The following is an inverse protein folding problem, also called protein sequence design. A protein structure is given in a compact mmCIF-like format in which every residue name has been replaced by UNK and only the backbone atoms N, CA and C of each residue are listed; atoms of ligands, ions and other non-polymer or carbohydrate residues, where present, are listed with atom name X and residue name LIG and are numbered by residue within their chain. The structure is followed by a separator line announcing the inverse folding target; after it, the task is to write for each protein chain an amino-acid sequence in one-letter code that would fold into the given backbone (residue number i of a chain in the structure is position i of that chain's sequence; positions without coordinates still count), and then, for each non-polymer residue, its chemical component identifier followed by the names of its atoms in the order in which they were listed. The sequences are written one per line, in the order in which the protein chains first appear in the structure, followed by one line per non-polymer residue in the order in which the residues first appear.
data_IF_844087089891
#
_entry.id   IF_844087089891
#
_cell.length_a   1.000
_cell.length_b   1.000
_cell.length_c   1.000
_cell.angle_alpha   90.00
_cell.angle_beta   90.00
_cell.angle_gamma   90.00
#
_symmetry.space_group_name_H-M   'P 1'
#
loop_
_entity.id
_entity.type
_entity.pdbx_description
1 polymer ?
#
# COMPACT_ATOMS: atom_id res chain seq x y z
N UNK A 1 -13.58 -12.87 81.61
CA UNK A 1 -13.58 -13.39 80.45
C UNK A 1 -15.02 -13.16 79.48
N UNK A 2 -15.02 -12.57 78.09
CA UNK A 2 -14.04 -13.06 76.69
C UNK A 2 -14.52 -11.58 76.02
N UNK A 3 -14.20 -11.87 74.54
CA UNK A 3 -14.02 -10.08 74.41
C UNK A 3 -14.49 -10.01 73.48
N UNK A 4 -14.42 -8.79 72.68
CA UNK A 4 -14.13 -8.38 71.33
C UNK A 4 -15.01 -9.23 70.20
N UNK A 5 -15.25 -8.94 69.14
CA UNK A 5 -15.14 -7.80 67.82
C UNK A 5 -15.93 -7.00 66.86
N UNK A 6 -15.66 -5.93 66.55
CA UNK A 6 -16.41 -5.25 65.22
C UNK A 6 -16.05 -6.19 63.82
N UNK A 7 -16.87 -6.22 63.08
CA UNK A 7 -16.48 -6.87 61.69
C UNK A 7 -17.44 -5.50 60.52
N UNK A 8 -16.40 -4.69 60.17
CA UNK A 8 -17.03 -3.78 59.44
C UNK A 8 -17.52 -4.74 57.87
N UNK A 9 -18.56 -4.21 57.72
CA UNK A 9 -18.70 -4.37 56.14
C UNK A 9 -17.92 -3.40 55.05
N UNK A 10 -17.07 -4.72 54.36
CA UNK A 10 -16.51 -4.16 53.39
C UNK A 10 -16.67 -5.24 52.73
N UNK A 11 -17.44 -4.48 51.75
CA UNK A 11 -17.47 -5.61 50.05
C UNK A 11 -16.06 -5.75 49.65
N UNK A 12 -16.34 -6.90 48.98
CA UNK A 12 -14.80 -7.02 48.61
C UNK A 12 -15.05 -6.35 46.67
N UNK A 13 -14.03 -6.03 46.62
CA UNK A 13 -13.69 -5.40 45.15
C UNK A 13 -14.24 -6.29 43.92
N UNK A 14 -15.50 -5.70 43.09
CA UNK A 14 -15.86 -6.03 42.10
C UNK A 14 -14.49 -6.37 41.40
N UNK A 15 -14.12 -7.38 41.12
CA UNK A 15 -12.96 -8.25 40.31
C UNK A 15 -13.61 -7.78 39.02
N UNK A 16 -12.63 -6.34 38.28
CA UNK A 16 -12.59 -6.44 37.05
C UNK A 16 -12.39 -8.11 36.43
N UNK A 17 -13.00 -8.30 35.50
CA UNK A 17 -13.07 -9.47 34.79
C UNK A 17 -11.98 -9.19 33.53
N UNK A 18 -10.48 -9.96 33.32
CA UNK A 18 -9.63 -9.58 32.56
C UNK A 18 -10.36 -10.10 31.44
N UNK A 19 -10.72 -8.89 30.29
CA UNK A 19 -11.28 -8.69 28.90
C UNK A 19 -10.32 -9.87 28.39
N UNK A 20 -11.06 -10.72 28.34
CA UNK A 20 -10.92 -12.48 27.51
C UNK A 20 -10.35 -12.07 26.09
N UNK A 21 -8.90 -12.54 25.98
CA UNK A 21 -8.25 -12.58 24.65
C UNK A 21 -9.39 -13.06 23.61
N UNK A 22 -9.77 -11.76 23.09
CA UNK A 22 -10.20 -12.22 22.04
C UNK A 22 -9.12 -13.08 21.03
N UNK A 23 -9.72 -13.99 20.77
CA UNK A 23 -9.28 -15.58 19.98
C UNK A 23 -9.04 -14.81 18.36
N UNK A 24 -8.02 -14.31 17.79
CA UNK A 24 -7.30 -13.92 16.83
C UNK A 24 -8.33 -14.39 15.86
N UNK A 25 -10.07 -13.84 15.45
CA UNK A 25 -10.45 -14.41 14.36
C UNK A 25 -10.02 -13.65 13.57
N UNK A 26 -9.99 -15.12 12.14
CA UNK A 26 -9.55 -14.49 10.92
C UNK A 26 -9.97 -13.54 10.35
N UNK A 27 -9.17 -12.73 10.07
CA UNK A 27 -9.59 -11.03 9.34
C UNK A 27 -10.43 -11.83 8.15
N UNK A 28 -9.91 -12.56 7.25
CA UNK A 28 -10.77 -13.00 6.44
C UNK A 28 -12.20 -12.93 6.38
N UNK A 29 -12.63 -13.40 7.65
CA UNK A 29 -14.35 -13.84 8.13
C UNK A 29 -14.95 -12.97 9.00
N UNK A 30 -14.02 -11.45 8.92
CA UNK A 30 -14.81 -10.32 9.28
C UNK A 30 -15.61 -9.90 8.29
N UNK A 31 -17.10 -9.41 8.66
CA UNK A 31 -17.78 -8.95 7.66
C UNK A 31 -17.51 -7.62 6.68
N UNK A 32 -17.60 -8.03 5.29
CA UNK A 32 -16.81 -6.52 4.33
C UNK A 32 -17.44 -4.86 4.94
N UNK A 33 -16.10 -4.46 5.45
CA UNK A 33 -17.13 -2.78 5.67
C UNK A 33 -16.90 -2.11 4.55
N UNK A 34 -18.01 -1.57 3.48
CA UNK A 34 -18.54 -0.87 2.56
C UNK A 34 -17.65 0.17 2.31
N UNK A 35 -17.82 1.06 2.87
CA UNK A 35 -16.76 2.42 2.94
C UNK A 35 -15.54 2.21 2.43
N UNK A 36 -15.07 0.90 3.31
CA UNK A 36 -13.59 0.91 3.28
C UNK A 36 -13.23 -0.06 1.83
N UNK A 37 -14.06 -0.55 1.52
CA UNK A 37 -13.79 -1.40 -0.07
C UNK A 37 -14.22 -0.27 -0.83
N UNK A 38 -14.85 0.55 -0.64
CA UNK A 38 -15.26 1.96 -2.43
C UNK A 38 -14.22 2.22 -2.10
N UNK A 39 -13.61 2.97 -0.76
CA UNK A 39 -12.63 3.97 -1.20
C UNK A 39 -11.16 3.30 -1.34
N UNK A 40 -11.06 1.88 -0.63
CA UNK A 40 -9.97 0.73 -1.51
C UNK A 40 -9.74 0.80 -2.81
N UNK A 41 -11.38 0.75 -3.26
CA UNK A 41 -11.10 0.65 -5.37
C UNK A 41 -10.36 1.57 -5.65
N UNK A 42 -10.61 3.33 -5.36
CA UNK A 42 -10.23 4.22 -5.95
C UNK A 42 -8.65 4.75 -5.87
N UNK A 43 -8.15 4.09 -3.91
CA UNK A 43 -7.06 4.82 -3.28
C UNK A 43 -5.94 4.99 -4.38
N UNK A 44 -5.29 4.36 -4.82
CA UNK A 44 -4.71 3.37 -6.01
C UNK A 44 -4.15 4.26 -7.11
N UNK A 45 -5.28 5.19 -7.68
CA UNK A 45 -4.99 6.02 -8.78
C UNK A 45 -4.78 7.00 -8.95
N UNK A 46 -3.86 7.45 -9.84
CA UNK A 46 -2.95 8.33 -9.57
C UNK A 46 -3.90 9.67 -10.39
N UNK A 47 -5.13 9.41 -11.26
CA UNK A 47 -5.65 10.23 -12.22
C UNK A 47 -6.62 11.42 -11.19
N UNK A 48 -6.25 12.45 -11.45
CA UNK A 48 -6.53 13.79 -11.75
C UNK A 48 -8.11 14.11 -12.46
N UNK A 49 -9.14 14.12 -11.37
CA UNK A 49 -10.50 15.02 -12.52
C UNK A 49 -10.19 16.05 -13.10
N UNK A 50 -10.68 16.39 -14.01
CA UNK A 50 -10.60 18.09 -15.02
C UNK A 50 -11.02 19.06 -14.24
N UNK A 51 -11.80 18.69 -13.45
CA UNK A 51 -12.74 19.57 -12.41
C UNK A 51 -11.95 20.08 -11.14
N UNK A 52 -10.53 18.99 -10.62
CA UNK A 52 -10.37 19.18 -9.51
C UNK A 52 -9.03 19.96 -9.31
N UNK A 53 -8.51 20.32 -8.33
CA UNK A 53 -6.76 21.00 -8.49
C UNK A 53 -5.92 20.19 -8.67
N UNK A 54 -5.04 20.35 -9.80
CA UNK A 54 -3.83 19.49 -9.89
C UNK A 54 -3.16 18.91 -9.19
N UNK A 55 -3.56 18.82 -8.15
CA UNK A 55 -2.87 18.47 -6.92
C UNK A 55 -3.85 16.98 -6.04
N UNK A 56 -5.12 17.18 -6.70
CA UNK A 56 -5.86 16.06 -5.69
C UNK A 56 -6.08 14.91 -6.85
N UNK A 57 -5.01 13.88 -6.56
CA UNK A 57 -5.28 12.84 -7.35
C UNK A 57 -6.79 11.92 -6.44
N UNK A 58 -7.55 11.47 -7.19
CA UNK A 58 -8.19 9.87 -6.85
C UNK A 58 -7.31 9.78 -5.36
N UNK A 59 -6.61 8.57 -5.33
CA UNK A 59 -5.99 8.30 -4.35
C UNK A 59 -5.72 9.06 -3.22
N UNK A 60 -5.41 10.39 -3.42
CA UNK A 60 -5.49 11.26 -2.36
C UNK A 60 -6.30 11.79 -1.56
N UNK A 61 -7.73 11.87 -2.36
CA UNK A 61 -8.98 12.36 -2.01
C UNK A 61 -9.38 10.65 -1.27
N UNK A 62 -9.14 9.61 -1.71
CA UNK A 62 -9.59 8.35 -1.11
C UNK A 62 -9.33 8.04 0.14
N UNK A 63 -7.34 8.75 0.36
CA UNK A 63 -6.32 7.98 1.31
C UNK A 63 -7.14 9.11 2.28
N UNK A 64 -7.32 10.49 1.84
CA UNK A 64 -7.67 11.64 2.86
C UNK A 64 -8.83 11.35 3.76
N UNK A 65 -10.41 10.82 2.61
CA UNK A 65 -11.37 10.32 2.98
C UNK A 65 -11.36 9.01 4.26
N UNK A 66 -10.23 7.72 4.00
CA UNK A 66 -10.32 6.91 4.83
C UNK A 66 -9.60 7.39 6.00
N UNK A 67 -9.07 8.30 6.03
CA UNK A 67 -8.15 9.10 7.48
C UNK A 67 -9.31 9.95 8.20
N UNK A 68 -10.47 10.29 7.37
CA UNK A 68 -11.07 11.22 8.53
C UNK A 68 -12.18 10.40 8.68
N UNK A 69 -12.63 9.41 7.92
CA UNK A 69 -14.10 8.13 8.69
C UNK A 69 -13.28 7.63 9.56
N UNK A 70 -11.76 7.50 9.53
CA UNK A 70 -10.97 6.42 10.68
C UNK A 70 -10.84 7.45 11.86
N UNK A 71 -10.97 8.47 12.18
CA UNK A 71 -10.96 9.78 13.16
C UNK A 71 -12.24 9.39 13.98
N UNK A 72 -13.14 9.03 13.57
CA UNK A 72 -14.35 8.70 14.15
C UNK A 72 -15.02 7.16 14.37
N UNK A 73 -13.92 6.44 14.47
CA UNK A 73 -14.15 5.08 14.61
C UNK A 73 -13.48 4.50 15.84
N UNK A 74 -13.96 4.21 16.91
CA UNK A 74 -13.14 3.60 17.52
C UNK A 74 -11.91 2.92 17.60
N UNK A 75 -10.90 2.69 18.37
CA UNK A 75 -10.17 2.16 18.07
C UNK A 75 -10.09 0.49 18.51
N UNK A 76 -9.52 -0.78 17.54
CA UNK A 76 -10.22 -2.23 18.20
C UNK A 76 -8.57 -2.53 19.09
N UNK A 77 -7.57 -2.06 18.19
CA UNK A 77 -6.34 -2.54 18.79
C UNK A 77 -5.60 -1.31 19.74
N UNK A 78 -5.25 -2.01 20.91
CA UNK A 78 -4.04 -1.12 21.74
C UNK A 78 -2.92 -1.75 21.02
N UNK A 79 -2.49 -0.36 20.55
CA UNK A 79 -0.21 0.02 20.07
C UNK A 79 0.19 -0.12 21.49
N UNK A 80 -0.44 0.64 22.74
CA UNK A 80 0.74 1.23 23.77
C UNK A 80 0.51 -0.21 24.54
N UNK A 81 2.08 -0.90 24.88
CA UNK A 81 1.79 -1.43 25.65
C UNK A 81 3.05 -2.09 26.32
N UNK A 82 3.31 -2.68 27.36
CA UNK A 82 4.60 -3.14 28.18
C UNK A 82 5.82 -3.02 27.46
N UNK A 83 6.88 -2.06 27.59
CA UNK A 83 7.91 -1.83 26.66
C UNK A 83 8.89 -2.89 26.21
N UNK A 84 8.97 -3.99 27.31
CA UNK A 84 8.74 -5.48 26.62
C UNK A 84 8.34 -6.23 25.24
N UNK A 85 7.21 -6.05 24.52
CA UNK A 85 6.84 -6.22 23.86
C UNK A 85 6.43 -5.50 22.40
N UNK A 86 5.82 -4.68 22.64
CA UNK A 86 6.20 -3.71 21.75
C UNK A 86 5.62 -2.22 21.30
N UNK A 87 5.89 -1.85 22.83
CA UNK A 87 6.20 -0.12 23.09
C UNK A 87 7.09 0.66 22.42
N UNK A 88 8.32 -0.27 22.31
CA UNK A 88 9.15 0.74 21.70
C UNK A 88 9.10 0.88 20.08
N UNK A 89 8.52 0.19 19.45
CA UNK A 89 7.85 0.88 17.88
C UNK A 89 6.95 1.96 18.10
N UNK A 90 6.48 2.17 18.86
CA UNK A 90 5.73 4.09 18.75
C UNK A 90 6.57 5.02 18.75
N UNK A 91 7.39 5.27 19.21
CA UNK A 91 8.72 6.07 19.57
C UNK A 91 9.58 5.91 17.84
N UNK A 92 9.63 4.65 18.10
CA UNK A 92 10.76 4.46 16.10
C UNK A 92 9.94 5.07 15.20
N UNK A 93 8.60 4.95 15.25
CA UNK A 93 7.83 5.13 14.25
C UNK A 93 7.50 6.54 14.06
N UNK A 94 7.10 7.54 15.23
CA UNK A 94 6.99 8.55 15.19
C UNK A 94 8.48 9.48 15.11
N UNK A 95 9.52 8.82 15.76
CA UNK A 95 10.78 9.73 15.27
C UNK A 95 11.27 9.54 13.73
N UNK A 96 10.69 8.15 13.16
CA UNK A 96 11.14 8.19 11.73
C UNK A 96 9.93 9.57 10.50
N UNK A 97 8.96 9.38 11.33
CA UNK A 97 7.81 10.52 11.18
C UNK A 97 8.23 12.33 10.78
N UNK A 98 8.88 12.36 12.43
CA UNK A 98 9.69 13.75 12.87
C UNK A 98 10.73 13.54 11.64
N UNK A 99 11.69 12.62 11.71
CA UNK A 99 12.64 12.55 10.76
C UNK A 99 11.97 13.16 9.20
N UNK A 100 11.37 12.59 8.73
CA UNK A 100 11.00 12.38 7.45
C UNK A 100 10.46 13.53 7.22
N UNK A 101 9.62 14.08 8.05
CA UNK A 101 9.18 15.36 8.04
C UNK A 101 10.14 16.48 7.83
N UNK A 102 11.12 16.32 8.92
CA UNK A 102 11.87 17.80 9.32
C UNK A 102 12.71 17.51 7.65
N UNK A 103 12.99 16.60 7.06
CA UNK A 103 13.70 16.21 5.83
C UNK A 103 13.04 17.03 5.04
N UNK A 104 11.55 16.21 4.27
CA UNK A 104 10.39 17.50 3.48
C UNK A 104 10.96 18.44 3.52
N UNK A 105 10.79 19.46 4.86
CA UNK A 105 10.97 20.94 5.32
C UNK A 105 12.01 21.30 4.95
N UNK A 106 13.24 20.74 5.12
CA UNK A 106 14.64 21.54 4.93
C UNK A 106 14.87 21.20 3.69
N UNK A 107 14.48 20.02 2.46
CA UNK A 107 14.81 19.91 1.45
C UNK A 107 14.22 20.93 0.55
N UNK A 108 15.18 21.66 -0.87
CA UNK A 108 14.79 23.00 -1.48
C UNK A 108 13.62 22.44 -2.16
N UNK A 109 12.39 22.91 -2.94
CA UNK A 109 11.52 22.38 -3.91
C UNK A 109 11.13 23.81 -4.43
N UNK A 110 11.37 24.02 -5.63
CA UNK A 110 11.27 25.31 -6.35
C UNK A 110 9.83 25.14 -7.30
N UNK A 111 8.96 23.97 -7.08
CA UNK A 111 7.35 23.99 -7.03
C UNK A 111 6.38 24.97 -5.93
N UNK A 112 5.44 25.50 -6.66
CA UNK A 112 4.27 26.40 -6.04
C UNK A 112 3.85 25.11 -4.91
N UNK A 113 3.88 25.12 -3.49
CA UNK A 113 3.52 24.46 -2.95
C UNK A 113 3.74 23.10 -2.38
N UNK A 114 5.38 22.71 -2.88
CA UNK A 114 6.14 21.92 -3.08
C UNK A 114 6.48 20.83 -1.89
N UNK A 115 7.28 21.21 -1.12
CA UNK A 115 7.39 21.09 0.35
C UNK A 115 6.09 20.63 1.18
N UNK A 116 4.71 21.58 1.20
CA UNK A 116 3.72 21.07 1.60
C UNK A 116 2.85 20.03 1.17
N UNK A 117 2.81 20.12 -0.31
CA UNK A 117 1.99 18.55 -0.56
C UNK A 117 2.91 17.35 -0.10
N UNK A 118 4.09 17.25 -0.54
CA UNK A 118 4.77 16.12 0.28
C UNK A 118 4.94 16.00 1.35
N UNK A 119 4.60 17.20 2.77
CA UNK A 119 4.32 16.91 3.69
C UNK A 119 2.87 16.40 4.38
N UNK A 120 2.27 16.84 3.50
CA UNK A 120 0.41 16.34 3.43
C UNK A 120 0.36 15.20 3.55
N UNK A 121 1.14 14.26 2.46
CA UNK A 121 1.04 13.13 1.53
C UNK A 121 1.56 12.19 2.68
N UNK A 122 2.96 12.72 3.39
CA UNK A 122 3.50 12.00 4.28
C UNK A 122 2.32 12.11 5.73
N UNK A 123 2.37 12.99 6.18
CA UNK A 123 1.26 13.25 7.11
C UNK A 123 0.40 12.29 7.16
N UNK A 124 -0.42 11.97 5.77
CA UNK A 124 -1.79 11.26 5.35
C UNK A 124 -1.25 9.77 5.69
N UNK A 125 -0.34 9.42 4.53
CA UNK A 125 0.38 8.20 4.78
C UNK A 125 0.69 7.50 6.09
N UNK A 126 1.10 8.43 7.38
CA UNK A 126 1.56 7.64 8.54
C UNK A 126 -0.02 7.63 8.96
N UNK A 127 -0.86 8.85 9.20
CA UNK A 127 -2.40 8.36 9.79
C UNK A 127 -2.77 7.30 9.35
N UNK A 128 -2.90 7.07 7.79
CA UNK A 128 -3.33 5.32 7.31
C UNK A 128 -3.16 4.77 7.74
N UNK A 129 -1.17 4.35 7.90
CA UNK A 129 -0.88 3.56 8.81
C UNK A 129 -1.09 2.96 9.92
N UNK A 130 -0.79 4.58 11.28
CA UNK A 130 -1.40 4.42 12.25
C UNK A 130 -3.02 3.76 12.56
N UNK A 131 -3.78 4.27 11.78
CA UNK A 131 -5.24 3.61 11.73
C UNK A 131 -5.72 2.40 11.38
N UNK A 132 -4.46 1.38 10.39
CA UNK A 132 -4.71 0.58 10.05
C UNK A 132 -4.23 -0.27 11.19
N UNK A 133 -3.34 0.27 11.67
CA UNK A 133 -2.48 -0.59 12.97
C UNK A 133 -3.77 -0.75 13.95
N UNK A 134 -3.82 0.46 14.08
CA UNK A 134 -5.40 0.23 15.53
C UNK A 134 -6.55 -0.84 15.23
N UNK A 135 -6.78 -0.86 13.86
CA UNK A 135 -8.08 -1.69 13.56
C UNK A 135 -9.04 -0.98 13.20
N UNK A 136 -8.57 0.65 12.88
CA UNK A 136 -10.03 1.84 12.47
C UNK A 136 -10.14 1.50 11.23
N UNK A 137 -9.25 1.17 10.54
CA UNK A 137 -9.08 0.59 8.90
C UNK A 137 -9.40 -1.02 8.89
N UNK A 138 -10.21 -1.21 8.13
CA UNK A 138 -10.54 -2.88 8.11
C UNK A 138 -9.70 -3.33 6.91
N UNK A 139 -8.30 -3.85 6.99
CA UNK A 139 -7.46 -4.43 5.72
C UNK A 139 -8.24 -4.92 4.89
N UNK A 140 -8.66 -6.09 5.23
CA UNK A 140 -9.26 -7.17 4.09
C UNK A 140 -10.54 -6.42 3.08
N UNK A 141 -11.00 -5.40 4.14
CA UNK A 141 -12.01 -4.46 3.11
C UNK A 141 -11.47 -3.77 2.17
N UNK A 142 -10.52 -2.80 2.77
CA UNK A 142 -9.40 -2.11 1.50
C UNK A 142 -8.44 -3.08 0.59
N UNK A 143 -8.36 -4.19 0.87
CA UNK A 143 -7.93 -5.25 -0.48
C UNK A 143 -8.66 -5.86 -1.29
N UNK A 144 -9.76 -6.05 -0.65
CA UNK A 144 -11.02 -6.35 -1.61
C UNK A 144 -11.16 -5.46 -2.33
N UNK A 145 -11.32 -4.36 -2.13
CA UNK A 145 -11.56 -2.48 -2.79
C UNK A 145 -10.61 -2.41 -3.63
N UNK A 146 -9.27 -2.41 -3.27
CA UNK A 146 -8.01 -2.72 -4.58
C UNK A 146 -8.14 -3.49 -5.16
N UNK A 147 -8.42 -4.63 -4.93
CA UNK A 147 -8.50 -5.88 -6.06
C UNK A 147 -9.35 -5.37 -7.07
N UNK A 148 -10.53 -5.22 -6.30
CA UNK A 148 -11.99 -4.54 -7.64
C UNK A 148 -11.57 -3.36 -8.66
N UNK A 149 -11.07 -2.47 -7.64
CA UNK A 149 -10.43 -1.11 -8.16
C UNK A 149 -9.66 -1.68 -9.71
N UNK A 150 -8.06 -2.49 -9.15
CA UNK A 150 -7.24 -3.05 -10.60
C UNK A 150 -7.82 -3.76 -11.41
N UNK A 151 -9.13 -4.24 -10.87
CA UNK A 151 -10.00 -5.35 -11.68
C UNK A 151 -10.45 -3.92 -12.82
N UNK A 152 -11.24 -3.34 -12.53
CA UNK A 152 -11.82 -2.29 -13.38
C UNK A 152 -10.63 -1.65 -14.17
N UNK A 153 -10.09 -0.80 -13.82
CA UNK A 153 -8.71 -0.50 -14.32
C UNK A 153 -8.22 -1.21 -15.92
N UNK A 154 -7.83 -2.27 -15.25
CA UNK A 154 -7.51 -3.66 -16.00
C UNK A 154 -8.30 -3.71 -17.67
N UNK A 155 -10.02 -3.81 -17.36
CA UNK A 155 -11.11 -4.28 -18.21
C UNK A 155 -11.16 -2.67 -18.58
N UNK A 156 -11.28 -1.51 -18.34
CA UNK A 156 -11.34 -0.31 -19.25
C UNK A 156 -9.77 -0.34 -19.53
N UNK A 157 -9.01 -0.41 -19.31
CA UNK A 157 -7.54 -0.73 -20.18
C UNK A 157 -7.48 -1.38 -21.56
N UNK A 158 -7.86 -2.68 -21.23
CA UNK A 158 -8.42 -3.39 -22.35
C UNK A 158 -9.01 -3.14 -23.35
N UNK A 159 -10.28 -2.01 -23.08
CA UNK A 159 -11.61 -2.33 -23.64
C UNK A 159 -11.14 -0.74 -24.17
N UNK A 160 -9.98 -0.01 -24.38
CA UNK A 160 -9.61 1.31 -25.00
C UNK A 160 -10.10 2.50 -24.05
N UNK A 161 -10.79 2.22 -22.99
CA UNK A 161 -11.62 3.51 -22.24
C UNK A 161 -10.16 4.03 -21.21
N UNK A 162 -9.40 3.90 -20.99
CA UNK A 162 -8.37 3.98 -19.65
C UNK A 162 -7.18 4.36 -20.73
N UNK A 163 -6.37 5.70 -19.98
CA UNK A 163 -5.17 6.34 -20.36
C UNK A 163 -3.80 5.53 -20.81
N UNK A 164 -3.49 5.58 -22.17
CA UNK A 164 -2.74 4.46 -22.74
C UNK A 164 -1.06 5.28 -22.69
N UNK A 165 -0.96 5.72 -21.88
CA UNK A 165 0.53 7.07 -21.74
C UNK A 165 1.73 5.84 -21.99
N UNK A 166 1.34 4.73 -21.80
CA UNK A 166 2.75 3.64 -22.37
C UNK A 166 2.15 2.82 -23.30
N UNK A 167 1.36 2.78 -24.17
CA UNK A 167 0.67 2.29 -25.48
C UNK A 167 0.61 1.22 -25.17
N UNK A 168 1.00 0.01 -25.37
CA UNK A 168 0.15 -1.64 -25.03
C UNK A 168 0.11 -1.92 -23.48
N UNK A 169 1.42 -1.07 -22.89
CA UNK A 169 1.58 -1.40 -21.73
C UNK A 169 0.47 -1.24 -20.66
N UNK A 170 -0.10 -2.00 -19.63
CA UNK A 170 -0.84 -1.57 -18.67
C UNK A 170 -0.38 -0.71 -17.49
N UNK A 171 -1.25 0.51 -18.00
CA UNK A 171 -1.17 1.70 -16.46
C UNK A 171 -1.95 2.08 -16.21
N UNK A 172 -3.20 2.36 -17.37
CA UNK A 172 -5.09 3.13 -17.11
C UNK A 172 -4.30 4.22 -15.94
N UNK A 173 -5.46 4.28 -15.14
CA UNK A 173 -5.79 5.42 -14.57
C UNK A 173 -4.33 5.33 -12.92
N UNK A 174 -3.86 4.38 -13.20
CA UNK A 174 -2.13 4.23 -12.34
C UNK A 174 -1.16 5.49 -13.23
N UNK A 175 -1.59 5.70 -14.28
CA UNK A 175 -0.58 6.57 -15.33
C UNK A 175 0.30 6.57 -15.13
N UNK A 176 1.33 5.64 -14.54
CA UNK A 176 2.94 4.90 -14.46
C UNK A 176 2.99 3.24 -14.75
N UNK A 177 3.72 2.84 -15.61
CA UNK A 177 3.45 1.16 -15.91
C UNK A 177 4.43 0.68 -14.66
N UNK A 178 5.44 1.40 -14.13
CA UNK A 178 6.34 0.33 -13.16
C UNK A 178 5.29 0.59 -11.59
N UNK A 179 4.55 1.83 -11.44
CA UNK A 179 3.56 1.77 -10.29
C UNK A 179 2.70 0.42 -10.61
N UNK A 180 2.18 0.82 -12.11
CA UNK A 180 0.69 -0.29 -11.88
C UNK A 180 1.18 -1.76 -11.85
N UNK A 181 2.26 -2.29 -11.94
CA UNK A 181 3.23 -3.29 -11.91
C UNK A 181 3.38 -3.70 -10.43
N UNK A 182 3.72 -2.83 -9.85
CA UNK A 182 3.77 -2.97 -8.49
C UNK A 182 2.17 -3.26 -7.57
N UNK A 183 1.75 -2.26 -7.46
CA UNK A 183 0.34 -2.29 -7.48
C UNK A 183 -0.56 -3.43 -7.83
N UNK A 184 -0.31 -4.04 -9.20
CA UNK A 184 -1.10 -5.53 -9.17
C UNK A 184 -0.27 -6.84 -8.42
N UNK A 185 1.20 -6.31 -8.41
CA UNK A 185 1.85 -7.33 -7.24
C UNK A 185 1.41 -7.33 -6.10
N UNK A 186 1.49 -6.06 -5.37
CA UNK A 186 1.30 -5.92 -3.49
C UNK A 186 -0.37 -6.73 -3.74
N UNK A 187 -1.00 -6.04 -4.23
CA UNK A 187 -2.36 -5.98 -4.14
C UNK A 187 -2.87 -7.66 -4.63
N UNK A 188 -2.28 -8.04 -5.58
CA UNK A 188 -2.41 -9.38 -5.57
C UNK A 188 -1.95 -10.74 -4.96
N UNK A 189 -0.88 -10.47 -3.94
CA UNK A 189 -0.32 -10.93 -3.33
C UNK A 189 -1.20 -10.74 -1.92
N UNK A 190 -1.44 -9.83 -1.81
CA UNK A 190 -2.25 -9.58 -0.66
C UNK A 190 -3.80 -10.04 -0.33
N UNK A 191 -4.23 -9.85 -1.56
CA UNK A 191 -5.75 -10.24 -2.00
C UNK A 191 -5.44 -12.11 -1.77
N UNK A 192 -4.69 -12.67 -2.55
CA UNK A 192 -4.51 -13.96 -2.35
C UNK A 192 -4.09 -14.44 -1.20
N UNK A 193 -3.96 -13.72 -0.13
CA UNK A 193 -3.30 -14.47 1.29
C UNK A 193 -4.75 -14.06 2.38
N UNK A 194 -5.85 -13.27 1.19
CA UNK A 194 -6.89 -13.89 2.16
C UNK A 194 -7.75 -14.29 1.60
N UNK A 195 -7.26 -15.57 0.97
CA UNK A 195 -8.14 -16.25 0.18
C UNK A 195 -8.27 -17.89 0.82
N UNK A 196 -9.46 -18.16 1.85
CA UNK A 196 -9.82 -19.25 2.32
C UNK A 196 -9.58 -20.31 1.64
N UNK A 197 -9.49 -20.69 0.33
CA UNK A 197 -8.90 -21.92 -0.22
C UNK A 197 -7.87 -22.20 -1.22
N UNK A 198 -6.90 -22.56 -1.33
CA UNK A 198 -6.03 -23.25 -1.92
C UNK A 198 -6.23 -23.01 -3.42
N UNK A 199 -7.40 -23.34 -3.86
CA UNK A 199 -7.96 -22.81 -5.46
C UNK A 199 -7.97 -21.41 -5.54
N UNK A 200 -8.66 -20.77 -5.26
CA UNK A 200 -8.64 -19.81 -5.19
C UNK A 200 -7.86 -18.61 -4.85
N UNK A 201 -6.69 -19.10 -4.55
CA UNK A 201 -5.37 -18.82 -3.98
C UNK A 201 -4.49 -18.78 -5.44
N UNK A 202 -4.37 -20.12 -5.77
CA UNK A 202 -3.30 -20.45 -6.79
C UNK A 202 -4.37 -19.35 -8.43
N UNK A 203 -5.71 -19.20 -8.17
CA UNK A 203 -6.01 -18.37 -9.32
C UNK A 203 -5.98 -16.54 -9.01
N UNK A 204 -5.95 -16.53 -8.40
CA UNK A 204 -5.82 -15.08 -7.49
C UNK A 204 -3.86 -14.62 -8.14
N UNK A 205 -3.32 -15.48 -7.84
CA UNK A 205 -1.58 -15.50 -7.95
C UNK A 205 -1.89 -15.53 -10.11
N UNK A 206 -2.31 -16.32 -10.22
CA UNK A 206 -2.54 -16.82 -11.86
C UNK A 206 -2.84 -15.88 -12.59
N UNK A 207 -3.77 -15.33 -12.22
CA UNK A 207 -4.25 -13.90 -12.67
C UNK A 207 -3.46 -12.64 -12.78
N UNK A 208 -3.08 -12.31 -11.11
CA UNK A 208 -2.51 -11.57 -11.12
C UNK A 208 -0.75 -11.23 -11.83
N UNK A 209 -0.30 -12.60 -12.02
CA UNK A 209 0.88 -13.03 -12.83
C UNK A 209 0.59 -12.49 -14.19
N UNK A 210 -0.08 -12.47 -14.61
CA UNK A 210 -1.04 -12.05 -16.38
C UNK A 210 -1.19 -10.93 -16.21
N UNK A 211 -1.28 -10.28 -15.43
CA UNK A 211 -2.17 -9.11 -15.20
C UNK A 211 -0.57 -8.05 -15.20
N UNK A 212 0.13 -8.52 -13.91
CA UNK A 212 1.65 -7.76 -13.95
C UNK A 212 2.85 -8.03 -15.49
N UNK A 213 2.63 -8.78 -15.67
CA UNK A 213 3.25 -9.64 -17.31
C UNK A 213 2.55 -8.22 -18.40
N UNK A 214 1.38 -8.03 -18.38
CA UNK A 214 1.10 -6.83 -19.28
C UNK A 214 1.21 -5.90 -18.95
N UNK A 215 1.94 -5.42 -17.56
CA UNK A 215 2.75 -4.18 -17.67
C UNK A 215 3.93 -3.52 -17.98
N UNK A 216 4.52 -5.15 -18.52
CA UNK A 216 5.93 -5.10 -18.69
C UNK A 216 6.99 -4.48 -17.43
N UNK A 217 6.63 -4.30 -16.67
CA UNK A 217 7.38 -3.85 -15.66
C UNK A 217 8.45 -5.38 -15.24
N UNK A 218 9.42 -5.25 -15.08
CA UNK A 218 10.47 -6.39 -15.05
C UNK A 218 10.53 -6.32 -13.19
N UNK A 219 11.36 -4.75 -12.60
CA UNK A 219 10.91 -4.68 -11.88
C UNK A 219 9.70 -5.59 -10.87
N UNK A 220 8.44 -4.80 -11.26
CA UNK A 220 7.23 -6.12 -10.35
C UNK A 220 6.81 -7.40 -10.99
N UNK A 221 7.35 -7.52 -11.80
CA UNK A 221 7.38 -9.25 -11.97
C UNK A 221 8.72 -10.12 -11.02
N UNK A 222 9.84 -9.24 -10.74
CA UNK A 222 11.15 -9.87 -9.98
C UNK A 222 10.05 -10.48 -8.59
N UNK A 223 9.36 -8.39 -8.08
CA UNK A 223 9.00 -8.26 -7.08
C UNK A 223 7.88 -9.25 -6.70
N UNK A 224 7.08 -9.69 -7.68
CA UNK A 224 5.64 -10.65 -7.72
C UNK A 224 6.25 -12.27 -6.80
N UNK A 225 7.55 -12.56 -7.95
CA UNK A 225 8.45 -13.46 -7.88
C UNK A 225 8.78 -13.91 -6.13
N UNK A 226 9.73 -12.41 -5.79
CA UNK A 226 9.83 -12.48 -4.43
C UNK A 226 8.73 -12.80 -3.14
N UNK A 227 7.94 -12.41 -3.45
CA UNK A 227 6.53 -12.34 -3.19
C UNK A 227 5.84 -13.85 -2.91
N UNK A 228 5.74 -14.43 -3.83
CA UNK A 228 5.14 -15.71 -3.74
C UNK A 228 6.19 -16.70 -3.07
N UNK A 229 7.43 -16.58 -3.53
CA UNK A 229 8.54 -17.42 -2.73
C UNK A 229 8.40 -17.39 -0.96
N UNK A 230 8.40 -15.87 -1.00
CA UNK A 230 8.02 -15.79 0.75
C UNK A 230 6.68 -16.92 0.93
N UNK A 231 6.03 -16.30 0.43
CA UNK A 231 4.52 -16.66 0.53
C UNK A 231 4.57 -18.24 1.08
N UNK A 232 5.12 -18.67 -0.16
CA UNK A 232 5.43 -20.29 0.36
C UNK A 232 6.32 -20.64 1.03
N UNK A 233 7.81 -20.30 1.20
CA UNK A 233 8.94 -20.75 2.03
C UNK A 233 8.69 -20.15 3.18
N UNK A 234 8.40 -19.19 3.46
CA UNK A 234 7.94 -17.90 5.18
C UNK A 234 7.44 -19.45 6.28
N UNK A 235 6.47 -19.81 5.58
CA UNK A 235 5.73 -20.75 6.79
C UNK A 235 6.55 -22.19 7.21
N UNK A 236 6.91 -22.35 6.14
CA UNK A 236 8.06 -23.50 6.38
C UNK A 236 9.37 -23.58 7.35
N UNK A 237 10.17 -22.11 8.27
CA UNK A 237 10.65 -21.50 8.51
C UNK A 237 10.52 -21.16 9.83
N UNK A 238 11.26 -21.59 10.79
CA UNK A 238 11.42 -20.55 12.15
C UNK A 238 12.06 -19.33 11.62
N UNK A 239 12.04 -18.44 13.06
CA UNK A 239 12.25 -17.30 13.12
C UNK A 239 13.55 -16.87 12.41
N UNK A 240 14.96 -17.35 12.65
CA UNK A 240 15.73 -17.25 11.97
C UNK A 240 15.88 -17.80 10.46
N UNK A 241 15.29 -18.63 10.23
CA UNK A 241 15.32 -19.00 9.02
C UNK A 241 14.45 -17.87 7.88
N UNK A 242 13.66 -17.53 8.88
CA UNK A 242 13.13 -16.57 7.84
C UNK A 242 13.65 -15.26 7.66
N UNK A 243 14.29 -14.59 8.74
CA UNK A 243 15.42 -13.67 8.28
C UNK A 243 16.64 -13.76 7.53
N UNK A 244 16.94 -14.92 7.22
CA UNK A 244 18.02 -15.88 6.41
C UNK A 244 17.58 -15.42 5.08
N UNK A 245 15.87 -16.43 4.50
CA UNK A 245 15.21 -16.14 3.43
C UNK A 245 15.21 -14.47 3.14
N UNK A 246 14.60 -13.70 4.10
CA UNK A 246 14.92 -12.15 3.65
C UNK A 246 15.95 -11.90 3.17
N UNK A 247 16.89 -12.12 3.53
CA UNK A 247 18.26 -11.68 3.50
C UNK A 247 18.56 -11.89 1.79
N UNK A 248 18.32 -13.51 1.89
CA UNK A 248 18.50 -13.98 0.51
C UNK A 248 17.85 -13.72 -1.00
N UNK A 249 16.28 -13.27 -0.20
CA UNK A 249 15.78 -12.13 -0.98
C UNK A 249 15.96 -10.83 -1.67
N UNK A 250 16.71 -10.33 -0.35
CA UNK A 250 17.31 -9.28 -0.83
C UNK A 250 18.73 -9.09 -1.88
N UNK A 251 19.34 -9.95 -1.43
CA UNK A 251 20.69 -10.24 -2.28
C UNK A 251 20.53 -10.69 -3.53
N UNK A 252 19.58 -11.60 -3.89
CA UNK A 252 18.99 -12.15 -5.29
C UNK A 252 18.59 -10.72 -5.59
N UNK A 253 17.31 -9.76 -5.32
CA UNK A 253 16.87 -9.01 -5.95
C UNK A 253 17.75 -7.67 -6.03
N UNK A 254 18.80 -7.72 -5.14
CA UNK A 254 20.24 -6.76 -6.00
C UNK A 254 21.03 -7.20 -7.03
N UNK A 255 21.40 -9.07 -7.17
CA UNK A 255 22.10 -9.11 -7.94
C UNK A 255 21.45 -9.65 -9.10
N UNK A 256 19.90 -9.24 -9.54
CA UNK A 256 19.42 -9.72 -10.69
C UNK A 256 18.94 -7.66 -10.99
N UNK A 257 19.28 -6.84 -10.53
CA UNK A 257 19.32 -5.59 -10.78
C UNK A 257 20.51 -4.96 -11.42
N UNK A 258 21.77 -6.22 -10.98
CA UNK A 258 23.53 -5.83 -11.99
C UNK A 258 23.47 -6.47 -12.90
N UNK A 259 22.67 -7.78 -12.79
CA UNK A 259 22.72 -8.40 -14.18
C UNK A 259 21.32 -8.35 -15.21
N UNK A 260 20.52 -7.73 -15.13
CA UNK A 260 19.12 -7.75 -15.74
C UNK A 260 19.41 -6.37 -17.06
N UNK A 261 20.41 -5.67 -16.64
CA UNK A 261 20.97 -4.79 -17.65
C UNK A 261 21.28 -5.13 -19.16
N UNK A 262 21.64 -6.67 -19.37
CA UNK A 262 21.71 -7.19 -20.24
C UNK A 262 21.29 -8.19 -21.15
N UNK A 263 20.36 -8.18 -21.18
CA UNK A 263 19.93 -9.37 -21.57
C UNK A 263 18.19 -9.43 -22.52
N UNK A 264 17.53 -9.55 -23.78
CA UNK A 264 16.34 -10.26 -23.89
C UNK A 264 15.68 -9.80 -25.16
N UNK A 265 14.05 -10.06 -25.00
CA UNK A 265 13.61 -9.38 -25.26
C UNK A 265 12.85 -7.85 -24.43
N UNK A 266 13.61 -7.29 -23.85
CA UNK A 266 13.33 -6.67 -22.93
C UNK A 266 14.40 -5.65 -22.50
N UNK A 267 15.42 -5.98 -24.10
CA UNK A 267 16.50 -5.02 -24.29
C UNK A 267 16.58 -3.89 -24.88
N UNK A 268 14.89 -3.19 -24.92
CA UNK A 268 14.57 -2.31 -25.62
C UNK A 268 13.97 -1.30 -25.02
N UNK A 269 14.92 -0.44 -24.12
CA UNK A 269 14.87 0.86 -23.20
C UNK A 269 13.63 1.49 -24.16
N UNK A 270 13.12 1.44 -25.09
CA UNK A 270 12.27 2.66 -26.19
C UNK A 270 11.62 3.46 -25.14
N UNK A 271 10.61 2.98 -24.65
CA UNK A 271 9.33 3.14 -23.72
C UNK A 271 10.02 4.25 -22.23
N UNK A 272 11.25 3.87 -21.84
CA UNK A 272 11.74 4.88 -20.88
C UNK A 272 12.26 6.07 -21.43
N UNK A 273 13.31 5.30 -22.29
CA UNK A 273 14.09 6.74 -23.36
C UNK A 273 12.50 7.53 -24.33
N UNK A 274 11.61 6.95 -24.64
CA UNK A 274 10.99 7.92 -25.52
C UNK A 274 10.03 8.80 -24.54
N UNK A 275 9.90 8.39 -23.38
CA UNK A 275 9.54 9.49 -22.01
C UNK A 275 10.68 10.49 -21.85
N UNK A 276 11.37 10.03 -21.53
CA UNK A 276 12.76 10.83 -21.26
C UNK A 276 13.03 12.05 -22.28
N UNK A 277 12.91 11.47 -23.73
CA UNK A 277 12.91 12.27 -25.41
C UNK A 277 11.71 12.99 -25.15
N UNK A 278 10.81 13.04 -24.61
CA UNK A 278 9.53 14.25 -24.48
C UNK A 278 9.60 14.99 -23.23
N UNK A 279 9.99 14.78 -22.20
CA UNK A 279 10.16 15.41 -21.15
C UNK A 279 11.85 16.47 -21.62
N UNK A 280 12.59 15.82 -21.97
CA UNK A 280 13.77 16.88 -22.38
C UNK A 280 13.55 17.65 -24.01
N UNK A 281 12.55 17.34 -24.41
CA UNK A 281 12.27 18.23 -25.63
C UNK A 281 11.16 19.52 -25.35
N UNK A 282 10.42 18.98 -24.53
CA UNK A 282 9.41 19.91 -23.08
C UNK A 282 10.15 20.87 -22.76
N UNK A 283 11.63 20.39 -22.14
CA UNK A 283 12.20 21.03 -21.12
C UNK A 283 13.05 21.87 -22.41
N UNK A 284 13.38 21.62 -23.12
CA UNK A 284 14.10 22.93 -24.41
C UNK A 284 13.53 23.81 -24.50
N UNK A 285 12.09 23.49 -24.98
CA UNK A 285 10.81 24.53 -25.80
C UNK A 285 10.34 25.79 -24.56
N UNK A 286 10.31 24.98 -23.17
CA UNK A 286 10.10 26.04 -22.10
C UNK A 286 8.81 26.39 -21.98
N UNK A 287 8.38 25.58 -22.35
CA UNK A 287 6.87 25.08 -22.40
C UNK A 287 6.74 23.81 -21.33
N UNK A 288 6.11 24.05 -20.40
CA UNK A 288 5.90 23.27 -19.16
C UNK A 288 4.33 21.94 -19.53
N UNK A 289 4.31 21.13 -19.00
CA UNK A 289 3.83 20.39 -19.42
C UNK A 289 2.68 20.16 -19.69
N UNK A 290 1.35 21.23 -19.23
CA UNK A 290 0.34 21.47 -19.85
C UNK A 290 -0.51 21.62 -21.24
N UNK A 291 0.62 21.76 -22.34
CA UNK A 291 0.41 21.93 -23.66
C UNK A 291 0.73 20.20 -24.04
N UNK A 292 1.14 18.96 -24.14
CA UNK A 292 0.95 18.11 -24.09
C UNK A 292 -0.43 17.01 -23.98
N UNK A 293 -1.40 17.61 -23.87
CA UNK A 293 -2.61 17.33 -24.31
C UNK A 293 -2.68 17.49 -25.66
N UNK A 294 -2.68 16.57 -26.31
CA UNK A 294 -3.02 16.35 -27.65
C UNK A 294 -4.79 16.76 -28.34
N UNK A 295 -4.71 18.23 -29.11
CA UNK A 295 -5.44 17.84 -30.43
C UNK A 295 -4.29 17.26 -31.51
N UNK A 296 -5.07 16.13 -31.73
CA UNK A 296 -4.56 15.15 -33.43
C UNK A 296 -6.16 14.83 -33.64
N UNK A 297 -5.72 14.59 -35.24
CA UNK A 297 -6.93 14.39 -36.38
C UNK A 297 -7.49 13.14 -35.91
#
# INVERSE_FOLDING_TARGET
MTPVSTVLSSAPDAVATPQQDRTLTDPSSEPTRLVDALLGSVLLFGWVPAVAPSFLSLGLAATSALVLVATTRPPARRLSGPPHRLGWLTPYVLGTFAFVLLVTVLTPDDSIFGWQKRALRLVLIFAYLAFLATGRIHLPSVVRGMAVGLAVNAGLFFAGLAPDNYGKYLSGFLLDKNQAGLSYAVVGLLFAGLQPSHRRRNLVLGVTAALVWTTGSRASLAALACGIAWMVLAHRFGRFGRLVLAVAIALFVHTLEASYARVGVFADRNGTDFLRSRIDGASRTGRGPASARGTGP
#
